data_IF_380158724887
#
_entry.id   IF_380158724887
#
_cell.length_a   1.000
_cell.length_b   1.000
_cell.length_c   1.000
_cell.angle_alpha   90.00
_cell.angle_beta   90.00
_cell.angle_gamma   90.00
#
_symmetry.space_group_name_H-M   'P 1'
#
loop_
_entity.id
_entity.type
_entity.pdbx_description
1 polymer ?
#
# COMPACT_ATOMS: atom_id res chain seq x y z
N UNK A 1 13.61 6.08 13.54
CA UNK A 1 14.34 6.80 12.60
C UNK A 1 15.47 6.17 12.02
N UNK A 2 16.89 5.48 12.53
CA UNK A 2 17.76 4.99 12.28
C UNK A 2 18.04 3.55 11.48
N UNK A 3 16.43 2.82 11.85
CA UNK A 3 16.52 1.11 11.50
C UNK A 3 16.22 1.15 9.58
N UNK A 4 15.04 2.06 9.66
CA UNK A 4 14.60 2.09 8.23
C UNK A 4 15.26 2.66 6.86
N UNK A 5 16.36 3.75 7.85
CA UNK A 5 17.72 4.22 6.89
C UNK A 5 18.80 3.25 6.47
N UNK A 6 18.88 2.09 7.63
CA UNK A 6 19.96 1.28 7.01
C UNK A 6 19.67 0.23 6.59
N UNK A 7 18.30 0.00 5.97
CA UNK A 7 17.17 -0.68 4.92
C UNK A 7 18.07 -0.19 3.51
N UNK A 8 17.01 0.92 3.75
CA UNK A 8 16.99 1.78 2.61
C UNK A 8 19.04 2.26 1.77
N UNK A 9 19.39 2.03 2.67
CA UNK A 9 21.06 2.33 2.01
C UNK A 9 21.83 0.54 1.70
N UNK A 10 21.26 -0.21 2.14
CA UNK A 10 21.23 -1.75 1.84
C UNK A 10 20.29 -2.20 0.55
N UNK A 11 19.53 -1.41 -0.08
CA UNK A 11 18.61 -1.42 -0.96
C UNK A 11 18.89 -0.23 -2.22
N UNK A 12 19.80 0.48 -2.02
CA UNK A 12 20.13 1.66 -3.17
C UNK A 12 20.37 1.48 -3.57
N UNK A 13 21.20 0.14 -3.88
CA UNK A 13 22.47 -0.25 -4.76
C UNK A 13 22.24 -0.51 -6.27
N UNK A 14 20.94 -0.87 -6.20
CA UNK A 14 20.23 -1.22 -7.73
C UNK A 14 19.67 -0.03 -8.23
N UNK A 15 19.58 0.35 -9.23
CA UNK A 15 19.17 0.83 -10.18
C UNK A 15 17.67 0.23 -10.85
N UNK A 16 17.46 -0.99 -10.78
CA UNK A 16 16.23 -1.85 -10.96
C UNK A 16 15.12 -1.40 -10.02
N UNK A 17 14.81 -1.42 -8.86
CA UNK A 17 13.54 -0.90 -7.78
C UNK A 17 13.96 0.12 -7.93
N UNK A 18 13.31 0.74 -6.66
CA UNK A 18 12.95 1.75 -5.57
C UNK A 18 12.30 1.16 -4.42
N UNK A 19 13.05 1.24 -3.35
CA UNK A 19 12.20 1.00 -1.92
C UNK A 19 12.03 2.42 -1.10
N UNK A 20 10.57 2.48 -0.78
CA UNK A 20 10.47 3.50 0.01
C UNK A 20 9.93 2.51 1.46
N UNK A 21 10.30 3.22 2.61
CA UNK A 21 9.68 2.47 3.95
C UNK A 21 9.55 4.06 4.92
N UNK A 22 8.03 3.69 5.03
CA UNK A 22 7.30 4.28 6.00
C UNK A 22 6.75 3.62 7.16
N UNK A 23 7.25 4.67 8.61
CA UNK A 23 7.15 3.48 9.59
C UNK A 23 7.06 2.26 9.85
N UNK A 24 6.10 1.27 9.67
CA UNK A 24 6.43 -0.12 9.32
C UNK A 24 5.60 -1.24 8.15
N UNK A 25 5.97 -0.15 7.24
CA UNK A 25 5.51 -0.79 6.05
C UNK A 25 6.39 -0.49 4.87
N UNK A 26 6.95 -1.47 4.11
CA UNK A 26 7.61 -1.31 3.43
C UNK A 26 6.87 -1.82 1.99
N UNK A 27 7.46 -0.21 0.64
CA UNK A 27 6.94 -0.90 -0.42
C UNK A 27 7.91 -1.00 -1.52
N UNK A 28 7.86 -1.48 -2.47
CA UNK A 28 9.00 -1.85 -3.32
C UNK A 28 8.22 -1.40 -4.63
N UNK A 29 8.79 -0.71 -5.46
CA UNK A 29 8.39 -0.28 -6.84
C UNK A 29 9.42 -1.11 -7.90
N UNK A 30 9.06 -1.34 -8.86
CA UNK A 30 9.87 -1.76 -9.99
C UNK A 30 8.90 -1.77 -11.24
N UNK A 31 9.71 -1.77 -12.44
CA UNK A 31 9.47 -1.24 -13.95
C UNK A 31 9.81 -1.95 -14.72
N UNK A 32 9.06 -2.83 -15.69
CA UNK A 32 9.53 -3.52 -17.21
C UNK A 32 8.57 -3.84 -17.93
N UNK A 33 9.08 -3.74 -18.89
CA UNK A 33 8.30 -4.08 -20.33
C UNK A 33 7.35 -5.47 -20.42
N UNK A 34 7.92 -6.46 -19.50
CA UNK A 34 7.16 -7.64 -19.66
C UNK A 34 7.53 -8.44 -18.28
N UNK A 35 6.22 -9.80 -17.76
CA UNK A 35 5.93 -9.61 -16.48
C UNK A 35 7.27 -10.85 -15.75
N UNK A 36 7.86 -11.54 -16.50
CA UNK A 36 8.90 -12.44 -16.42
C UNK A 36 10.22 -11.55 -15.72
N UNK A 37 10.88 -10.52 -16.07
CA UNK A 37 11.58 -9.61 -16.27
C UNK A 37 11.35 -9.26 -14.83
N UNK A 38 10.11 -8.50 -14.70
CA UNK A 38 9.39 -7.67 -13.11
C UNK A 38 9.72 -8.79 -11.99
N UNK A 39 9.26 -9.99 -12.43
CA UNK A 39 9.64 -10.77 -11.63
C UNK A 39 10.88 -11.61 -10.89
N UNK A 40 12.18 -11.77 -11.76
CA UNK A 40 13.00 -11.58 -11.82
C UNK A 40 14.12 -10.30 -10.88
N UNK A 41 13.65 -9.52 -11.70
CA UNK A 41 13.89 -8.33 -11.13
C UNK A 41 13.45 -7.95 -9.44
N UNK A 42 12.96 -8.00 -8.98
CA UNK A 42 11.69 -8.16 -7.64
C UNK A 42 12.47 -9.04 -6.86
N UNK A 43 12.82 -10.36 -7.41
CA UNK A 43 13.88 -11.96 -6.07
C UNK A 43 14.94 -10.93 -5.40
N UNK A 44 15.19 -10.74 -5.67
CA UNK A 44 16.79 -9.37 -5.05
C UNK A 44 16.55 -8.42 -3.88
N UNK A 45 15.54 -7.90 -4.68
CA UNK A 45 15.17 -6.77 -3.27
C UNK A 45 14.51 -7.68 -2.33
N UNK A 46 13.07 -8.41 -2.32
CA UNK A 46 12.41 -9.22 -1.56
C UNK A 46 13.24 -10.38 -1.20
N UNK A 47 14.19 -10.58 -1.63
CA UNK A 47 15.42 -11.83 -0.67
C UNK A 47 15.92 -10.80 0.93
N UNK A 48 16.36 -9.63 0.22
CA UNK A 48 16.84 -8.24 0.86
C UNK A 48 15.95 -8.43 2.28
N UNK A 49 14.41 -7.95 1.94
CA UNK A 49 14.02 -8.02 2.86
C UNK A 49 13.27 -8.59 3.49
N UNK A 50 13.25 -10.19 3.39
CA UNK A 50 12.97 -11.25 4.45
C UNK A 50 13.65 -11.31 4.93
N UNK A 51 15.65 -11.36 4.58
CA UNK A 51 16.55 -11.61 5.64
C UNK A 51 16.36 -10.43 6.74
N UNK A 52 16.64 -9.24 6.21
CA UNK A 52 17.15 -8.00 7.12
C UNK A 52 16.15 -7.87 8.22
N UNK A 53 14.82 -8.40 8.21
CA UNK A 53 13.54 -8.11 9.63
C UNK A 53 14.43 -9.42 10.87
N UNK A 54 15.09 -10.13 10.80
CA UNK A 54 15.77 -11.39 11.38
C UNK A 54 16.45 -10.68 12.13
N UNK A 55 17.09 -9.89 11.37
CA UNK A 55 18.47 -9.09 12.13
C UNK A 55 17.98 -8.20 13.58
N UNK A 56 16.61 -7.96 13.46
CA UNK A 56 16.38 -6.74 14.38
C UNK A 56 15.00 -7.65 15.40
N UNK A 57 14.86 -8.78 15.41
CA UNK A 57 13.75 -9.69 16.04
C UNK A 57 12.66 -9.53 15.30
N UNK A 58 12.40 -8.93 13.80
CA UNK A 58 11.36 -8.77 13.40
C UNK A 58 10.73 -9.91 12.18
N UNK A 59 9.71 -9.24 12.34
CA UNK A 59 8.78 -10.29 11.43
C UNK A 59 7.57 -9.80 10.42
N UNK A 60 7.96 -10.25 8.76
CA UNK A 60 7.58 -10.32 7.49
C UNK A 60 6.03 -10.43 7.73
N UNK A 61 5.16 -9.98 7.55
CA UNK A 61 3.71 -10.70 7.89
C UNK A 61 2.99 -10.66 5.92
N UNK A 62 3.31 -12.19 5.24
CA UNK A 62 2.94 -12.19 3.92
C UNK A 62 1.63 -12.43 3.46
N UNK A 63 0.47 -12.59 4.46
CA UNK A 63 -0.62 -12.74 4.38
C UNK A 63 -1.37 -11.00 4.42
N UNK A 64 -0.57 -10.26 5.28
CA UNK A 64 -0.91 -8.24 4.84
C UNK A 64 -0.49 -8.06 3.69
N UNK A 65 1.09 -8.41 3.23
CA UNK A 65 1.23 -7.73 1.72
C UNK A 65 0.17 -8.27 0.60
N UNK A 66 0.40 -7.42 0.13
CA UNK A 66 0.07 -7.52 -1.76
C UNK A 66 0.42 -6.31 -2.39
N UNK A 67 0.14 -6.87 -3.76
CA UNK A 67 0.78 -5.79 -5.12
C UNK A 67 0.03 -5.24 -5.70
N UNK A 68 0.15 -5.05 -6.64
CA UNK A 68 -0.26 -3.98 -7.61
C UNK A 68 0.20 -4.01 -8.98
N UNK A 69 -0.28 -4.15 -10.24
CA UNK A 69 0.56 -3.68 -11.49
C UNK A 69 -0.08 -2.87 -11.84
N UNK A 70 0.75 -1.59 -12.42
CA UNK A 70 0.18 -0.81 -13.10
C UNK A 70 0.21 -1.03 -14.76
N UNK A 71 -0.40 -0.74 -15.86
CA UNK A 71 -0.21 -0.71 -17.04
C UNK A 71 -0.21 0.28 -17.50
N UNK A 72 1.03 0.48 -18.10
CA UNK A 72 1.05 1.61 -18.93
C UNK A 72 0.30 2.29 -20.35
N UNK A 73 -0.09 0.98 -21.03
CA UNK A 73 -0.49 1.25 -22.64
C UNK A 73 -0.93 -0.30 -22.99
N UNK A 74 -0.10 -1.33 -22.43
CA UNK A 74 -1.18 -2.65 -22.78
C UNK A 74 -1.88 -3.17 -21.57
N UNK A 75 -2.73 -3.90 -21.80
CA UNK A 75 -3.45 -4.81 -21.03
C UNK A 75 -2.43 -5.65 -20.41
N UNK A 76 -2.56 -6.20 -18.79
CA UNK A 76 -1.88 -7.48 -18.37
C UNK A 76 -2.18 -8.36 -18.87
N UNK A 77 -1.40 -9.14 -19.81
CA UNK A 77 -1.73 -10.67 -20.15
C UNK A 77 -0.94 -11.48 -19.49
N UNK A 78 -0.26 -11.39 -18.71
CA UNK A 78 0.33 -12.13 -17.25
C UNK A 78 0.70 -11.60 -16.35
N UNK A 79 0.05 -11.86 -15.12
CA UNK A 79 -0.02 -11.85 -13.66
C UNK A 79 1.30 -12.26 -12.90
N UNK A 80 1.99 -11.39 -12.93
CA UNK A 80 3.49 -12.13 -12.19
C UNK A 80 3.29 -12.64 -10.74
N UNK A 81 3.65 -13.80 -11.00
CA UNK A 81 3.65 -14.84 -9.72
C UNK A 81 4.90 -14.50 -8.79
N UNK A 82 4.82 -13.34 -7.58
CA UNK A 82 5.80 -13.19 -6.41
C UNK A 82 5.33 -13.97 -5.12
N UNK A 83 6.72 -14.23 -4.44
CA UNK A 83 6.33 -14.70 -3.11
C UNK A 83 7.47 -14.10 -2.10
N UNK A 84 7.49 -14.42 -0.70
CA UNK A 84 8.09 -13.74 0.21
C UNK A 84 7.91 -14.67 1.11
N UNK A 85 8.47 -14.85 1.88
CA UNK A 85 8.64 -16.41 2.71
C UNK A 85 8.34 -17.19 2.33
N UNK A 86 8.40 -17.69 0.80
CA UNK A 86 7.93 -19.06 -0.02
C UNK A 86 6.31 -19.01 0.15
N UNK A 87 5.61 -17.70 0.71
CA UNK A 87 4.04 -17.27 0.61
C UNK A 87 3.89 -16.97 -0.36
N UNK A 88 3.06 -16.91 -1.80
CA UNK A 88 2.50 -15.77 -2.35
C UNK A 88 1.89 -14.91 -2.29
N UNK A 89 2.11 -13.38 -2.85
CA UNK A 89 1.63 -12.53 -2.32
C UNK A 89 0.74 -12.41 -3.15
N UNK A 90 -0.44 -11.63 -2.41
CA UNK A 90 -2.09 -11.75 -3.58
C UNK A 90 -1.69 -10.62 -4.38
N UNK A 91 -2.34 -10.50 -5.65
CA UNK A 91 -2.78 -9.37 -6.34
C UNK A 91 -3.71 -8.84 -6.04
N UNK A 92 -3.68 -7.62 -6.06
CA UNK A 92 -4.94 -6.89 -6.19
C UNK A 92 -4.94 -5.50 -7.21
N UNK A 93 -6.44 -5.69 -7.46
CA UNK A 93 -6.68 -3.93 -8.59
C UNK A 93 -6.47 -2.85 -7.46
N UNK A 94 -6.57 -3.03 -6.08
CA UNK A 94 -6.69 -2.03 -5.52
C UNK A 94 -5.66 -2.03 -4.15
N UNK A 95 -4.44 -1.03 -3.63
CA UNK A 95 -3.29 -1.02 -2.93
C UNK A 95 -4.05 0.01 -2.31
N UNK A 96 -3.95 -0.41 -0.78
CA UNK A 96 -4.06 0.91 0.39
C UNK A 96 -2.56 0.86 0.65
N UNK A 97 -2.27 2.37 0.86
CA UNK A 97 -1.35 2.23 1.22
C UNK A 97 -1.09 3.99 1.94
N UNK A 98 -0.69 4.15 3.39
CA UNK A 98 -0.36 5.19 3.82
C UNK A 98 -2.06 6.21 4.33
N UNK A 99 -3.01 5.26 4.23
CA UNK A 99 -4.31 5.76 4.03
C UNK A 99 -4.90 5.97 2.40
N UNK A 100 -3.85 6.03 1.49
CA UNK A 100 -4.57 6.40 0.15
C UNK A 100 -4.41 4.87 -0.23
N UNK A 101 -5.95 5.11 -1.91
CA UNK A 101 -6.23 3.79 -2.33
C UNK A 101 -5.81 4.02 -3.82
N UNK A 102 -5.12 2.95 -4.42
CA UNK A 102 -4.54 3.17 -5.67
C UNK A 102 -4.92 2.47 -6.49
N UNK A 103 -5.49 2.27 -7.39
CA UNK A 103 -6.40 2.23 -8.16
C UNK A 103 -5.86 1.40 -9.28
N UNK A 104 -5.58 0.50 -10.01
CA UNK A 104 -5.00 0.11 -11.44
C UNK A 104 -4.80 0.91 -12.36
N UNK A 105 -5.34 1.61 -12.62
CA UNK A 105 -5.79 3.07 -13.80
C UNK A 105 -4.88 4.44 -12.78
N UNK A 106 -4.43 4.36 -11.49
CA UNK A 106 -4.38 5.38 -11.07
C UNK A 106 -5.60 6.17 -11.07
N UNK A 107 -6.91 6.54 -11.21
CA UNK A 107 -7.82 7.29 -11.24
C UNK A 107 -8.30 7.91 -10.08
N UNK A 108 -7.87 7.72 -8.89
CA UNK A 108 -7.91 7.83 -7.48
C UNK A 108 -9.51 7.81 -7.59
N UNK A 109 -10.18 7.06 -8.27
CA UNK A 109 -11.62 7.40 -7.99
C UNK A 109 -12.49 6.26 -6.72
N UNK A 110 -11.47 5.45 -6.64
CA UNK A 110 -12.14 4.77 -5.34
C UNK A 110 -11.61 5.38 -4.55
N UNK A 111 -10.30 5.91 -3.67
CA UNK A 111 -10.10 6.72 -3.15
C UNK A 111 -10.93 7.71 -2.62
N UNK A 112 -11.21 8.79 -3.41
CA UNK A 112 -12.34 10.06 -3.83
C UNK A 112 -13.96 9.35 -3.22
N UNK A 113 -14.12 8.39 -3.55
CA UNK A 113 -15.32 8.11 -3.30
C UNK A 113 -15.19 7.35 -1.51
N UNK A 114 -14.52 6.59 -1.23
CA UNK A 114 -13.98 6.92 0.02
C UNK A 114 -13.95 7.64 1.15
N UNK A 115 -13.65 8.98 0.52
CA UNK A 115 -13.43 10.08 0.90
C UNK A 115 -14.71 10.94 1.19
N UNK A 116 -15.10 10.72 0.21
CA UNK A 116 -16.86 11.28 0.26
C UNK A 116 -17.52 10.74 1.17
N UNK A 117 -17.75 9.39 1.04
CA UNK A 117 -18.33 8.77 2.01
C UNK A 117 -18.40 9.04 3.68
N UNK A 118 -16.72 9.42 3.84
CA UNK A 118 -16.38 9.56 5.33
C UNK A 118 -16.82 11.12 5.71
N UNK A 119 -16.39 12.03 4.38
CA UNK A 119 -16.83 13.45 4.64
C UNK A 119 -18.68 13.47 4.69
N UNK A 120 -19.37 12.66 4.20
CA UNK A 120 -20.80 12.79 4.00
C UNK A 120 -21.84 11.99 5.88
N UNK A 121 -20.89 10.99 6.20
CA UNK A 121 -21.57 10.19 7.40
C UNK A 121 -20.97 11.29 8.47
N UNK A 122 -19.64 12.04 8.46
CA UNK A 122 -19.39 12.99 9.36
C UNK A 122 -20.64 14.15 9.48
N UNK A 123 -20.54 14.62 7.95
CA UNK A 123 -22.10 15.40 8.14
C UNK A 123 -23.58 15.32 8.18
N UNK A 124 -23.76 14.12 8.30
CA UNK A 124 -24.92 13.28 9.27
C UNK A 124 -25.12 13.43 10.32
N UNK A 125 -23.73 12.84 10.93
CA UNK A 125 -23.69 12.81 12.42
C UNK A 125 -23.11 14.83 13.21
N UNK A 126 -23.25 15.36 12.52
CA UNK A 126 -23.19 17.26 13.19
C UNK A 126 -24.70 17.31 12.58
N UNK A 127 -25.53 17.02 11.55
CA UNK A 127 -27.01 17.40 11.66
C UNK A 127 -27.32 16.68 12.81
N UNK A 128 -27.54 15.02 12.63
CA UNK A 128 -28.14 14.68 13.96
C UNK A 128 -27.49 15.03 15.51
N UNK A 129 -26.39 15.83 15.71
CA UNK A 129 -26.70 16.66 17.03
C UNK A 129 -26.68 17.79 17.48
N UNK A 130 -26.85 18.71 16.04
CA UNK A 130 -27.64 20.28 16.16
C UNK A 130 -28.82 19.61 16.14
N UNK A 131 -29.94 18.87 15.43
CA UNK A 131 -30.96 18.99 15.69
C UNK A 131 -31.71 18.49 17.30
N UNK A 132 -30.30 17.65 17.85
CA UNK A 132 -30.72 16.95 19.23
C UNK A 132 -30.02 17.70 20.32
N UNK A 133 -29.84 19.22 19.92
CA UNK A 133 -29.20 20.27 20.65
C UNK A 133 -30.50 21.47 20.57
N UNK A 134 -30.73 22.01 19.86
CA UNK A 134 -31.69 22.79 18.94
C UNK A 134 -33.41 22.26 19.44
N UNK A 135 -33.23 22.32 20.47
CA UNK A 135 -34.21 21.67 21.59
C UNK A 135 -34.61 22.05 22.57
N UNK A 136 -33.55 22.16 23.81
CA UNK A 136 -33.55 21.92 25.43
C UNK A 136 -34.41 23.67 25.74
N UNK A 137 -34.92 23.32 25.75
CA UNK A 137 -36.32 24.91 26.18
C UNK A 137 -35.53 24.90 27.49
N UNK A 138 -34.94 26.35 27.28
CA UNK A 138 -35.31 26.68 29.00
C UNK A 138 -36.30 26.71 29.60
N UNK A 139 -36.50 25.83 30.63
CA UNK A 139 -37.03 25.67 31.97
C UNK A 139 -37.09 27.24 32.93
N UNK A 140 -37.64 28.44 32.61
CA UNK A 140 -38.30 29.39 33.58
C UNK A 140 -39.60 29.63 33.86
#
# INVERSE_FOLDING_TARGET
>A
MLIADRLLREMDESTDYRTIMFEDDILVLSGDTASYRFTEKLKTPLMKIEIWPSKFDLKINPDKSRFIVFPYRKEITHIPRIKIADKPIKYSKNLKYLGLTFDIRLTWKIHLDNVKEKVLNLQNMLYRYSRATWGVRPDF
#
